data_IF_144117900085
#
_entry.id   IF_144117900085
#
_cell.length_a   1.000
_cell.length_b   1.000
_cell.length_c   1.000
_cell.angle_alpha   90.00
_cell.angle_beta   90.00
_cell.angle_gamma   90.00
#
_symmetry.space_group_name_H-M   'P 1'
#
loop_
_entity.id
_entity.type
_entity.pdbx_description
1 polymer ?
#
# COMPACT_ATOMS: atom_id res chain seq x y z
N UNK A 1 -10.88 -9.40 6.11
CA UNK A 1 -9.13 -8.64 5.56
C UNK A 1 -8.93 -9.44 4.41
N UNK A 2 -8.20 -8.31 3.59
CA UNK A 2 -7.73 -8.74 2.13
C UNK A 2 -6.83 -7.92 2.20
N UNK A 3 -5.98 -8.77 1.08
CA UNK A 3 -4.31 -8.31 1.04
C UNK A 3 -4.47 -7.92 0.15
N UNK A 4 -3.43 -7.07 -0.42
CA UNK A 4 -3.18 -6.15 -2.05
C UNK A 4 -1.58 -5.99 -1.93
N UNK A 5 -1.23 -7.07 -3.05
CA UNK A 5 0.31 -6.79 -3.07
C UNK A 5 0.37 -6.49 -4.32
N UNK A 6 1.12 -5.36 -4.40
CA UNK A 6 1.59 -4.25 -5.41
C UNK A 6 2.82 -4.88 -5.77
N UNK A 7 3.01 -5.34 -7.14
CA UNK A 7 4.31 -5.56 -7.83
C UNK A 7 4.52 -4.22 -8.53
N UNK A 8 5.78 -3.20 -7.69
CA UNK A 8 6.46 -2.12 -8.99
C UNK A 8 7.31 -2.69 -9.53
N UNK A 9 7.23 -3.20 -10.84
CA UNK A 9 7.94 -4.31 -11.05
C UNK A 9 9.09 -3.06 -12.07
N UNK A 10 9.05 -1.99 -12.03
CA UNK A 10 9.53 -0.63 -12.54
C UNK A 10 10.21 0.38 -11.80
N UNK A 11 9.71 0.42 -10.44
CA UNK A 11 9.99 1.31 -9.75
C UNK A 11 10.22 1.57 -8.24
N UNK A 12 11.04 0.80 -8.01
CA UNK A 12 11.60 0.30 -6.67
C UNK A 12 11.90 1.64 -5.99
N UNK A 13 12.86 2.00 -6.71
CA UNK A 13 13.34 3.32 -6.24
C UNK A 13 12.29 4.63 -5.98
N UNK A 14 11.01 4.85 -6.53
CA UNK A 14 10.04 5.31 -6.16
C UNK A 14 9.29 5.55 -5.29
N UNK A 15 9.67 4.48 -4.26
CA UNK A 15 9.17 4.11 -3.02
C UNK A 15 9.83 5.37 -2.51
N UNK A 16 10.55 5.94 -2.16
CA UNK A 16 10.97 7.64 -2.01
C UNK A 16 10.11 8.63 -1.88
N UNK A 17 9.44 8.72 -2.64
CA UNK A 17 8.80 9.85 -3.13
C UNK A 17 7.00 9.33 -1.74
N UNK A 18 7.03 10.58 -1.39
CA UNK A 18 5.71 10.42 -0.26
C UNK A 18 4.57 10.03 -0.42
N UNK A 19 3.91 10.37 -1.56
CA UNK A 19 2.74 10.54 -2.43
C UNK A 19 2.76 9.36 -3.91
N UNK A 20 2.26 8.17 -3.64
CA UNK A 20 2.12 7.10 -4.52
C UNK A 20 1.02 6.88 -4.81
N UNK A 21 0.33 7.12 -6.42
CA UNK A 21 -1.23 6.41 -6.88
C UNK A 21 -1.06 5.46 -6.97
N UNK A 22 -2.13 3.89 -6.61
CA UNK A 22 -2.31 2.76 -7.04
C UNK A 22 -3.43 2.92 -7.12
N UNK A 23 -3.86 2.02 -8.44
CA UNK A 23 -4.97 0.98 -8.55
C UNK A 23 -5.02 0.00 -7.98
N UNK A 24 -6.11 -0.47 -7.28
CA UNK A 24 -6.34 -1.29 -6.52
C UNK A 24 -7.59 -2.03 -7.26
N UNK A 25 -7.99 -2.97 -7.01
CA UNK A 25 -9.31 -3.90 -7.88
C UNK A 25 -10.71 -3.81 -7.40
N UNK A 26 -10.19 -3.42 -5.79
CA UNK A 26 -11.28 -3.49 -4.84
C UNK A 26 -11.00 -2.27 -3.82
N UNK A 27 -12.03 -1.52 -3.30
CA UNK A 27 -11.52 -0.65 -2.29
C UNK A 27 -11.16 -0.78 -1.05
N UNK A 28 -10.22 -0.33 -0.79
CA UNK A 28 -9.20 -1.01 0.74
C UNK A 28 -9.92 -0.43 1.62
N UNK A 29 -10.17 -0.85 2.80
CA UNK A 29 -10.76 -0.54 3.93
C UNK A 29 -9.58 -0.30 5.07
N UNK A 30 -9.84 0.17 6.27
CA UNK A 30 -9.42 0.51 7.71
C UNK A 30 -8.94 -1.05 7.75
N UNK A 31 -7.77 -1.70 7.94
CA UNK A 31 -7.48 -3.16 8.38
C UNK A 31 -7.32 -3.68 7.72
N UNK A 32 -7.25 -3.75 6.11
CA UNK A 32 -6.52 -4.06 5.19
C UNK A 32 -4.81 -3.65 5.12
N UNK A 33 -4.16 -4.89 4.39
CA UNK A 33 -2.95 -4.93 4.32
C UNK A 33 -2.34 -4.85 3.01
N UNK A 34 -1.24 -3.94 2.57
CA UNK A 34 -1.04 -3.84 1.35
C UNK A 34 0.48 -3.87 1.66
N UNK A 35 1.18 -4.85 0.76
CA UNK A 35 2.29 -5.62 0.45
C UNK A 35 2.92 -4.55 -0.79
N UNK A 36 4.36 -3.93 -0.34
CA UNK A 36 4.94 -3.49 -1.43
C UNK A 36 5.92 -4.22 -2.45
N UNK A 37 6.53 -4.17 -3.59
CA UNK A 37 7.64 -4.96 -3.53
C UNK A 37 8.88 -5.15 -3.30
N UNK A 38 9.15 -4.32 -2.25
CA UNK A 38 10.31 -4.50 -1.22
C UNK A 38 9.72 -5.64 -0.25
N UNK A 39 8.56 -6.31 -0.17
CA UNK A 39 8.34 -7.03 0.69
C UNK A 39 7.60 -6.72 1.85
N UNK A 40 7.62 -5.53 1.80
CA UNK A 40 7.20 -4.82 3.38
C UNK A 40 5.66 -5.10 3.61
N UNK A 41 5.22 -5.19 4.74
CA UNK A 41 4.17 -5.58 4.57
C UNK A 41 3.04 -4.68 5.67
N UNK A 42 2.34 -3.30 5.05
CA UNK A 42 1.74 -2.19 5.80
C UNK A 42 0.29 -2.06 6.23
N UNK A 43 -0.11 -1.88 7.28
CA UNK A 43 -1.73 -2.10 7.55
C UNK A 43 -2.16 -0.51 6.74
N UNK A 44 -3.11 -0.70 6.53
CA UNK A 44 -4.07 0.33 6.35
C UNK A 44 -4.54 0.65 7.84
N UNK A 45 -4.33 2.58 8.10
CA UNK A 45 -4.59 2.85 9.27
C UNK A 45 -5.68 3.81 8.96
N UNK A 46 -5.94 3.99 7.77
CA UNK A 46 -7.57 5.53 7.42
C UNK A 46 -7.11 5.67 6.10
N UNK A 47 -7.89 5.78 5.96
CA UNK A 47 -9.07 5.89 4.38
C UNK A 47 -9.42 7.41 4.12
N UNK A 48 -9.00 8.24 3.45
CA UNK A 48 -9.71 9.28 3.19
C UNK A 48 -10.41 9.24 1.89
N UNK A 49 -11.32 9.88 1.38
CA UNK A 49 -12.17 9.34 0.15
C UNK A 49 -12.33 11.27 -0.19
N UNK A 50 -11.81 11.51 -1.68
CA UNK A 50 -11.87 12.42 -2.63
C UNK A 50 -12.86 12.70 -3.92
N UNK A 51 -13.69 13.09 -4.67
CA UNK A 51 -14.04 12.99 -5.51
C UNK A 51 -13.30 12.31 -6.43
N UNK A 52 -12.31 12.08 -6.69
CA UNK A 52 -11.79 11.43 -7.98
C UNK A 52 -10.39 10.37 -6.91
N UNK A 53 -10.32 10.19 -6.15
CA UNK A 53 -9.61 9.21 -5.65
C UNK A 53 -9.56 9.22 -3.91
N UNK A 54 -9.06 7.64 -3.56
CA UNK A 54 -8.77 7.72 -2.24
C UNK A 54 -7.27 7.74 -1.73
N UNK A 55 -6.73 8.28 -0.35
CA UNK A 55 -5.51 8.17 -0.56
C UNK A 55 -5.57 7.43 0.94
N UNK A 56 -4.51 6.53 0.66
CA UNK A 56 -4.65 5.77 1.97
C UNK A 56 -3.23 5.66 2.63
N UNK A 57 -3.38 5.72 4.69
CA UNK A 57 -2.50 6.26 5.51
C UNK A 57 -2.13 4.59 6.15
N UNK A 58 -0.38 4.53 5.75
CA UNK A 58 -0.07 3.50 6.38
C UNK A 58 1.17 3.48 7.80
N UNK A 59 1.04 2.04 8.39
CA UNK A 59 1.71 2.08 9.07
C UNK A 59 3.47 2.30 8.78
N UNK A 60 4.20 2.58 9.51
CA UNK A 60 5.73 2.47 8.92
C UNK A 60 6.32 1.38 8.18
N UNK A 61 5.19 -0.09 8.33
CA UNK A 61 5.75 -1.46 7.45
C UNK A 61 6.42 -2.21 8.03
N UNK A 62 6.29 -3.43 8.33
CA UNK A 62 7.22 -4.24 8.70
C UNK A 62 7.36 -5.51 7.92
N UNK A 63 9.03 -5.11 7.36
CA UNK A 63 9.62 -6.05 6.46
C UNK A 63 9.07 -7.69 6.91
N UNK A 64 8.35 -8.26 6.42
CA UNK A 64 8.85 -9.61 5.89
C UNK A 64 10.51 -10.68 6.19
N UNK A 65 10.89 -11.33 6.78
CA UNK A 65 12.20 -11.69 6.26
C UNK A 65 11.31 -12.68 5.46
N UNK A 66 12.34 -12.81 4.00
CA UNK A 66 11.90 -13.75 3.24
C UNK A 66 13.16 -15.26 3.76
N UNK A 67 12.38 -15.96 4.42
CA UNK A 67 13.71 -17.68 4.59
C UNK A 67 13.49 -18.24 3.35
#
# INVERSE_FOLDING_TARGET
MYSYTLTFKEDVDRLTTPEQEITLQSPAMTGDFIILSDGSRHQVMFVTHRSHYSSLYLDKGVRIPQG
#
